data_IF_664799611453
#
_entry.id   IF_664799611453
#
_cell.length_a   1.000
_cell.length_b   1.000
_cell.length_c   1.000
_cell.angle_alpha   90.00
_cell.angle_beta   90.00
_cell.angle_gamma   90.00
#
_symmetry.space_group_name_H-M   'P 1'
#
loop_
_entity.id
_entity.type
_entity.pdbx_description
1 polymer ?
#
# COMPACT_ATOMS: atom_id res chain seq x y z
N UNK A 1 -31.98 -4.71 6.00
CA UNK A 1 -30.59 -5.56 5.48
C UNK A 1 -29.04 -5.31 6.96
N UNK A 2 -29.15 -5.99 7.85
CA UNK A 2 -28.08 -6.21 8.47
C UNK A 2 -27.15 -5.66 8.56
N UNK A 3 -26.44 -4.96 8.98
CA UNK A 3 -25.16 -4.33 8.12
C UNK A 3 -24.53 -5.00 9.70
N UNK A 4 -23.85 -6.95 9.21
CA UNK A 4 -22.86 -7.55 9.99
C UNK A 4 -21.21 -6.27 10.41
N UNK A 5 -21.64 -5.65 11.43
CA UNK A 5 -20.29 -5.43 12.05
C UNK A 5 -19.05 -6.00 11.47
N UNK A 6 -18.00 -5.65 11.32
CA UNK A 6 -16.90 -6.24 10.31
C UNK A 6 -15.89 -6.27 12.05
N UNK A 7 -15.42 -7.37 12.10
CA UNK A 7 -14.23 -8.15 12.80
C UNK A 7 -13.08 -7.23 12.53
N UNK A 8 -12.15 -7.06 13.56
CA UNK A 8 -11.06 -6.24 13.39
C UNK A 8 -10.18 -6.32 12.68
N UNK A 9 -10.01 -8.40 12.08
CA UNK A 9 -9.23 -8.23 10.94
C UNK A 9 -9.87 -7.99 9.14
N UNK A 10 -11.32 -8.21 9.25
CA UNK A 10 -11.84 -7.75 8.16
C UNK A 10 -12.13 -6.22 8.09
N UNK A 11 -12.33 -5.92 8.43
CA UNK A 11 -12.07 -4.19 9.31
C UNK A 11 -10.37 -3.34 8.71
N UNK A 12 -9.39 -4.03 8.68
CA UNK A 12 -8.72 -4.20 8.49
C UNK A 12 -7.94 -4.06 6.95
N UNK A 13 -8.57 -5.28 6.32
CA UNK A 13 -8.47 -5.38 5.37
C UNK A 13 -9.55 -4.76 3.98
N UNK A 14 -10.41 -4.14 4.53
CA UNK A 14 -11.22 -3.03 4.12
C UNK A 14 -10.65 -1.70 4.12
N UNK A 15 -9.97 -1.31 5.04
CA UNK A 15 -9.69 -0.34 4.91
C UNK A 15 -8.01 -0.06 4.01
N UNK A 16 -7.24 -1.73 3.80
CA UNK A 16 -6.00 -1.40 2.88
C UNK A 16 -6.91 -1.42 1.33
N UNK A 17 -7.71 -2.35 1.12
CA UNK A 17 -8.99 -1.58 0.05
C UNK A 17 -8.70 -0.56 -0.33
N UNK A 18 -9.86 0.66 0.68
CA UNK A 18 -10.39 1.71 0.30
C UNK A 18 -8.83 2.49 0.56
N UNK A 19 -8.14 2.71 0.99
CA UNK A 19 -6.82 3.35 1.00
C UNK A 19 -6.66 3.60 -0.46
N UNK A 20 -6.15 1.69 -1.08
CA UNK A 20 -6.12 1.83 -2.83
C UNK A 20 -7.11 2.70 -3.30
N UNK A 21 -8.00 2.14 -3.23
CA UNK A 21 -9.32 2.84 -4.15
C UNK A 21 -9.16 4.27 -3.72
N UNK A 22 -8.96 4.95 -2.99
CA UNK A 22 -9.12 6.61 -2.67
C UNK A 22 -8.22 6.75 -3.70
N UNK A 23 -6.83 6.15 -3.25
CA UNK A 23 -5.92 6.96 -4.11
C UNK A 23 -5.36 6.46 -5.74
N UNK A 24 -5.87 5.87 -6.15
CA UNK A 24 -5.76 5.09 -7.49
C UNK A 24 -6.94 5.84 -8.33
N UNK A 25 -7.70 6.73 -7.72
CA UNK A 25 -9.00 7.13 -8.35
C UNK A 25 -8.84 8.56 -8.74
N UNK A 26 -7.27 9.34 -8.49
CA UNK A 26 -7.12 10.81 -8.74
C UNK A 26 -6.91 11.10 -10.07
N UNK A 27 -5.55 10.54 -10.52
CA UNK A 27 -5.08 10.41 -11.61
C UNK A 27 -4.80 9.26 -11.84
N UNK A 28 -4.35 9.11 -13.60
CA UNK A 28 -3.80 8.61 -14.19
C UNK A 28 -4.89 8.14 -14.96
N UNK A 29 -4.36 6.04 -14.61
CA UNK A 29 -5.61 5.12 -15.56
C UNK A 29 -6.36 4.50 -13.85
N UNK A 30 -7.61 4.76 -14.03
CA UNK A 30 -8.34 4.13 -12.78
C UNK A 30 -8.61 2.76 -12.15
N UNK A 31 -8.36 2.77 -11.40
CA UNK A 31 -7.94 1.66 -10.46
C UNK A 31 -6.33 0.92 -10.65
N UNK A 32 -5.41 1.54 -10.64
CA UNK A 32 -4.31 1.23 -10.60
C UNK A 32 -3.89 2.89 -9.88
N UNK A 33 -2.38 2.65 -8.84
CA UNK A 33 -1.85 3.68 -8.67
C UNK A 33 -0.50 4.38 -9.77
N UNK A 34 -0.83 5.47 -10.11
CA UNK A 34 0.27 5.94 -11.23
C UNK A 34 1.29 6.43 -10.21
N UNK A 35 2.40 6.99 -10.77
CA UNK A 35 3.58 7.20 -9.75
C UNK A 35 3.42 8.04 -9.07
N UNK A 36 2.67 9.58 -9.56
CA UNK A 36 2.37 10.55 -8.59
C UNK A 36 1.80 9.85 -7.45
N UNK A 37 0.41 9.31 -7.24
CA UNK A 37 -0.60 8.34 -6.48
C UNK A 37 -0.01 7.89 -5.49
N UNK A 38 0.99 7.11 -6.09
CA UNK A 38 1.90 5.84 -5.17
C UNK A 38 2.42 6.67 -3.85
N UNK A 39 3.60 8.18 -4.49
CA UNK A 39 4.59 8.61 -3.86
C UNK A 39 3.62 9.72 -2.45
N UNK A 40 2.51 9.68 -2.89
CA UNK A 40 1.33 10.63 -2.15
C UNK A 40 0.90 9.86 -0.85
N UNK A 41 0.33 8.68 -1.32
CA UNK A 41 -0.10 7.40 -0.41
C UNK A 41 0.75 7.26 0.80
N UNK A 42 2.33 6.86 0.09
CA UNK A 42 3.09 6.33 0.81
C UNK A 42 3.46 7.91 2.00
N UNK A 43 3.79 8.99 1.54
CA UNK A 43 3.45 9.97 2.51
C UNK A 43 2.87 10.12 3.26
N UNK A 44 1.31 10.04 2.89
CA UNK A 44 0.47 10.31 3.87
C UNK A 44 -0.20 9.24 4.83
N UNK A 45 0.01 8.23 4.10
CA UNK A 45 -0.60 6.90 5.02
C UNK A 45 0.40 5.97 5.69
N UNK A 46 1.84 5.59 4.96
CA UNK A 46 2.98 5.32 5.52
C UNK A 46 3.84 5.89 5.71
N UNK A 47 3.72 7.04 6.51
CA UNK A 47 4.91 8.18 6.78
C UNK A 47 6.12 7.61 7.54
N UNK A 48 5.50 6.52 8.93
CA UNK A 48 6.31 5.45 9.85
C UNK A 48 7.21 4.52 8.91
N UNK A 49 6.58 3.91 8.54
CA UNK A 49 7.12 2.59 7.34
C UNK A 49 8.03 2.34 6.61
N UNK A 50 7.77 3.90 5.69
CA UNK A 50 8.50 4.01 4.27
C UNK A 50 9.55 5.51 4.57
N UNK A 51 9.70 5.33 5.99
CA UNK A 51 10.66 6.95 5.89
C UNK A 51 12.24 6.45 5.60
N UNK A 52 12.53 5.24 5.59
CA UNK A 52 13.56 5.31 5.28
C UNK A 52 14.42 4.60 3.56
N UNK A 53 12.96 4.52 3.31
CA UNK A 53 13.13 4.36 1.77
C UNK A 53 13.77 5.65 1.27
N UNK A 54 15.12 4.94 0.49
CA UNK A 54 15.92 6.21 -0.29
C UNK A 54 15.19 7.06 -1.68
N UNK A 55 14.54 6.23 -2.30
CA UNK A 55 14.01 6.32 -3.34
C UNK A 55 12.30 6.16 -3.59
N UNK A 56 11.39 6.51 -4.05
CA UNK A 56 10.41 5.86 -3.87
C UNK A 56 9.96 5.41 -5.85
N UNK A 57 10.56 6.19 -6.11
CA UNK A 57 10.62 6.25 -7.61
C UNK A 57 11.30 4.43 -8.12
N UNK A 58 12.47 4.41 -7.56
CA UNK A 58 12.89 3.04 -7.69
C UNK A 58 12.18 1.71 -6.55
N UNK A 59 11.65 2.44 -5.88
CA UNK A 59 10.74 1.43 -4.87
C UNK A 59 8.99 0.86 -5.69
N UNK A 60 8.75 2.08 -6.42
CA UNK A 60 7.57 1.92 -7.52
C UNK A 60 8.42 0.94 -8.94
N UNK A 61 9.63 1.05 -9.11
CA UNK A 61 9.58 0.29 -10.51
C UNK A 61 10.37 -1.44 -10.15
N UNK A 62 10.68 -1.51 -8.86
CA UNK A 62 11.04 -2.12 -8.48
C UNK A 62 9.06 -3.53 -8.35
N UNK A 63 8.42 -2.38 -7.81
CA UNK A 63 6.66 -3.04 -7.73
C UNK A 63 6.03 -3.36 -8.81
N UNK A 64 6.08 -2.53 -9.83
CA UNK A 64 5.81 -2.72 -10.78
C UNK A 64 6.32 -4.24 -11.89
N UNK A 65 5.83 -4.82 -11.33
CA UNK A 65 6.44 -6.13 -12.23
C UNK A 65 5.81 -6.36 -13.91
N UNK A 66 4.88 -5.11 -14.23
CA UNK A 66 4.27 -5.68 -15.52
C UNK A 66 5.06 -4.67 -16.63
N UNK A 67 5.88 -3.44 -15.37
CA UNK A 67 6.62 -1.87 -16.36
C UNK A 67 5.57 -1.62 -17.47
N UNK A 68 4.49 -1.02 -16.73
CA UNK A 68 2.74 0.00 -17.05
C UNK A 68 3.51 1.32 -16.46
N UNK A 69 3.91 1.21 -15.73
CA UNK A 69 4.15 2.66 -14.99
C UNK A 69 3.36 2.78 -14.14
N UNK A 70 2.52 1.69 -13.74
CA UNK A 70 1.35 2.09 -12.26
C UNK A 70 1.78 0.46 -11.57
N UNK A 71 0.87 0.91 -10.76
CA UNK A 71 0.30 -0.70 -9.76
C UNK A 71 -1.06 -0.84 -9.69
N UNK A 72 -1.13 -2.00 -10.00
CA UNK A 72 -2.63 -2.81 -9.67
C UNK A 72 -2.31 -2.90 -8.09
N UNK A 73 -3.92 -3.49 -7.78
CA UNK A 73 -3.26 -3.80 -6.73
C UNK A 73 -2.75 -5.02 -5.86
N UNK A 74 -2.58 -6.04 -6.75
CA UNK A 74 -1.50 -7.19 -6.53
C UNK A 74 -0.11 -6.50 -6.07
N UNK A 75 0.33 -5.88 -6.67
CA UNK A 75 1.76 -5.60 -6.92
C UNK A 75 1.94 -4.34 -5.38
N UNK A 76 0.83 -3.12 -5.05
CA UNK A 76 0.82 -2.71 -4.57
C UNK A 76 0.42 -3.88 -2.96
N UNK A 77 0.01 -5.13 -3.26
CA UNK A 77 -0.31 -5.88 -2.23
C UNK A 77 1.20 -6.48 -1.76
N UNK A 78 2.15 -6.30 -2.33
CA UNK A 78 3.42 -7.14 -1.97
C UNK A 78 4.17 -5.83 -1.85
N UNK A 79 3.73 -4.45 -1.56
CA UNK A 79 4.50 -3.41 -1.09
C UNK A 79 3.83 -3.64 0.90
N UNK A 80 2.48 -4.07 0.85
CA UNK A 80 1.76 -4.34 2.10
C UNK A 80 2.43 -5.73 2.84
N UNK A 81 2.33 -6.57 1.97
CA UNK A 81 3.25 -7.96 3.01
C UNK A 81 4.78 -7.66 3.40
N UNK A 82 5.39 -6.74 2.04
CA UNK A 82 6.80 -6.57 2.87
C UNK A 82 6.65 -5.80 4.08
N UNK A 83 5.80 -4.08 4.31
CA UNK A 83 6.01 -4.02 5.22
C UNK A 83 5.21 -4.70 6.72
N UNK A 84 4.44 -5.65 6.38
CA UNK A 84 3.65 -6.55 7.18
C UNK A 84 4.86 -7.24 7.95
N UNK A 85 6.08 -7.90 7.07
CA UNK A 85 7.06 -8.25 7.27
C UNK A 85 8.46 -8.41 8.32
N UNK A 86 8.17 -6.15 7.85
CA UNK A 86 9.40 -5.30 8.96
C UNK A 86 8.72 -5.39 9.86
N UNK A 87 7.12 -5.06 10.07
CA UNK A 87 6.54 -4.74 11.10
C UNK A 87 6.71 -6.17 12.45
N UNK A 88 6.16 -6.88 11.83
CA UNK A 88 6.82 -8.48 12.33
C UNK A 88 8.40 -8.41 12.58
N UNK A 89 9.22 -8.40 12.22
CA UNK A 89 10.86 -8.39 12.67
C UNK A 89 11.29 -7.32 13.47
N UNK A 90 10.45 -6.36 13.77
CA UNK A 90 10.83 -4.86 14.65
C UNK A 90 10.13 -5.71 15.80
N UNK A 91 9.33 -6.15 16.30
CA UNK A 91 8.41 -6.86 17.18
C UNK A 91 9.10 -7.97 17.67
N UNK A 92 9.75 -8.50 17.19
CA UNK A 92 9.98 -10.08 17.26
C UNK A 92 12.06 -9.35 17.90
N UNK A 93 12.80 -8.68 17.55
CA UNK A 93 13.54 -8.29 18.15
C UNK A 93 13.67 -7.07 19.26
N UNK A 94 12.53 -6.27 19.47
CA UNK A 94 12.37 -5.65 20.85
C UNK A 94 12.03 -6.89 22.49
N UNK A 95 12.21 -8.27 22.07
CA UNK A 95 12.29 -8.98 23.15
C UNK A 95 13.87 -9.47 23.46
#
# INVERSE_FOLDING_TARGET
>A
TELTELTELEAAIERIVTVFVTFASKEGRKGTLSTGEFKELVRLQLPNLMKDVPSLEEKMSELDVNNDEELRFGEYWRLIGELARAVRKDKAGKK
#
